data_IF_020541418487
#
_entry.id   IF_020541418487
#
_cell.length_a   1.000
_cell.length_b   1.000
_cell.length_c   1.000
_cell.angle_alpha   90.00
_cell.angle_beta   90.00
_cell.angle_gamma   90.00
#
_symmetry.space_group_name_H-M   'P 1'
#
loop_
_entity.id
_entity.type
_entity.pdbx_description
1 polymer ?
#
# COMPACT_ATOMS: atom_id res chain seq x y z
N UNK A 1 -0.21 -7.49 12.40
CA UNK A 1 -1.39 -6.21 12.64
C UNK A 1 -0.19 -5.14 12.16
N UNK A 2 0.57 -5.01 12.51
CA UNK A 2 1.70 -3.93 11.85
C UNK A 2 1.24 -3.00 10.75
N UNK A 3 1.63 -3.99 9.17
CA UNK A 3 1.51 -3.89 7.97
C UNK A 3 0.30 -2.88 7.51
N UNK A 4 -0.87 -3.37 8.26
CA UNK A 4 -2.54 -2.81 7.90
C UNK A 4 -2.48 -1.24 8.63
N UNK A 5 -1.84 -1.37 9.89
CA UNK A 5 -1.75 -0.47 10.96
C UNK A 5 -0.96 0.73 10.02
N UNK A 6 0.32 0.71 9.77
CA UNK A 6 1.35 1.40 8.79
C UNK A 6 0.71 1.93 7.39
N UNK A 7 -0.36 1.22 6.50
CA UNK A 7 -1.22 2.01 5.82
C UNK A 7 -2.22 2.90 6.13
N UNK A 8 -3.20 2.22 7.15
CA UNK A 8 -4.25 3.44 7.65
C UNK A 8 -3.58 4.66 8.65
N UNK A 9 -2.77 4.44 9.16
CA UNK A 9 -1.71 5.60 9.84
C UNK A 9 -0.99 6.37 8.90
N UNK A 10 -0.89 6.42 7.68
CA UNK A 10 -0.37 7.17 6.92
C UNK A 10 -1.34 8.37 6.77
N UNK A 11 -1.05 9.54 7.54
CA UNK A 11 -1.78 10.58 6.96
C UNK A 11 -1.90 11.22 5.85
N UNK A 12 -2.96 11.52 5.32
CA UNK A 12 -2.64 13.12 3.79
C UNK A 12 -3.28 12.42 2.96
N UNK A 13 -4.37 12.73 2.54
CA UNK A 13 -5.21 13.24 0.89
C UNK A 13 -5.16 11.69 -0.09
N UNK A 14 -5.11 10.17 1.01
CA UNK A 14 -5.65 9.53 0.06
C UNK A 14 -6.79 8.66 0.48
N UNK A 15 -7.59 8.08 -0.52
CA UNK A 15 -8.45 7.40 -0.09
C UNK A 15 -8.05 5.50 -0.84
N UNK A 16 -8.47 4.30 0.09
CA UNK A 16 -8.16 2.87 -0.23
C UNK A 16 -9.33 2.30 -0.71
N UNK A 17 -9.13 2.33 -2.12
CA UNK A 17 -10.47 1.12 -2.56
C UNK A 17 -10.40 0.30 -2.61
N UNK A 18 -9.25 -0.75 -2.78
CA UNK A 18 -9.39 -2.46 -2.46
C UNK A 18 -7.94 -2.40 -2.02
N UNK A 19 -8.20 -3.82 -0.93
CA UNK A 19 -6.48 -4.05 -0.66
C UNK A 19 -6.95 -5.78 -0.99
N UNK A 20 -5.48 -6.26 -1.23
CA UNK A 20 -5.40 -7.33 -1.34
C UNK A 20 -3.59 -7.92 -0.61
N UNK A 21 -3.83 -8.85 0.68
CA UNK A 21 -2.93 -9.31 1.04
C UNK A 21 -2.51 -10.60 1.02
N UNK A 22 -1.51 -10.75 0.65
CA UNK A 22 -0.77 -12.42 0.90
C UNK A 22 0.36 -12.52 1.12
N UNK A 23 -0.03 -13.72 2.04
CA UNK A 23 1.52 -13.92 3.14
C UNK A 23 2.04 -15.48 2.30
N UNK A 24 3.71 -15.14 1.99
CA UNK A 24 4.38 -16.55 1.47
C UNK A 24 5.40 -16.52 3.21
N UNK A 25 5.02 -17.43 3.85
CA UNK A 25 5.43 -17.36 5.23
C UNK A 25 6.01 -16.77 5.45
N UNK A 26 7.36 -16.31 5.80
CA UNK A 26 8.23 -14.90 6.36
C UNK A 26 8.14 -13.50 5.38
N UNK A 27 7.53 -13.65 4.08
CA UNK A 27 7.66 -12.73 3.03
C UNK A 27 5.85 -12.29 3.37
N UNK A 28 5.44 -10.80 3.12
CA UNK A 28 3.99 -10.52 2.46
C UNK A 28 4.09 -9.71 1.56
N UNK A 29 3.14 -9.82 0.80
CA UNK A 29 2.55 -8.82 -0.29
C UNK A 29 1.35 -8.12 -0.23
N UNK A 30 1.06 -6.78 -0.08
CA UNK A 30 -0.33 -5.50 0.00
C UNK A 30 0.08 -5.05 -1.43
N UNK A 31 -1.27 -5.84 -2.30
CA UNK A 31 -1.28 -4.68 -3.45
C UNK A 31 -2.53 -3.73 -3.04
N UNK A 32 -2.70 -2.61 -3.39
CA UNK A 32 -4.13 -1.78 -3.05
C UNK A 32 -4.28 -0.66 -4.13
N UNK A 33 -5.08 -0.48 -4.77
CA UNK A 33 -6.40 0.68 -5.34
C UNK A 33 -6.46 1.85 -4.42
N UNK A 34 -5.80 3.02 -4.88
CA UNK A 34 -5.95 4.13 -4.52
C UNK A 34 -6.04 5.03 -5.20
N UNK A 35 -6.83 6.28 -5.03
CA UNK A 35 -7.10 7.71 -5.37
C UNK A 35 -6.30 8.55 -3.88
N UNK A 36 -5.19 9.66 -4.87
CA UNK A 36 -4.51 10.43 -3.95
C UNK A 36 -5.64 12.04 -4.27
N UNK A 37 -6.00 12.52 -3.02
CA UNK A 37 -6.74 14.17 -3.39
C UNK A 37 -5.19 15.38 -3.78
N UNK A 38 -5.19 15.44 -5.23
CA UNK A 38 -4.54 16.83 -4.86
C UNK A 38 -5.17 18.19 -5.21
N UNK A 39 -4.65 18.99 -4.72
CA UNK A 39 -5.46 20.30 -5.46
C UNK A 39 -5.72 20.98 -6.54
N UNK A 40 -4.59 19.68 -7.43
CA UNK A 40 -5.09 19.88 -9.11
C UNK A 40 -6.02 18.65 -9.56
N UNK A 41 -6.51 18.01 -9.02
CA UNK A 41 -7.54 16.60 -8.80
C UNK A 41 -7.27 15.37 -8.33
N UNK A 42 -7.92 14.54 -8.91
CA UNK A 42 -7.61 13.18 -8.04
C UNK A 42 -6.52 12.58 -8.94
N UNK A 43 -5.75 11.71 -8.54
CA UNK A 43 -4.15 10.95 -8.80
C UNK A 43 -4.96 9.27 -8.45
N UNK A 44 -5.37 8.28 -9.60
CA UNK A 44 -5.71 7.14 -9.19
C UNK A 44 -4.28 6.14 -9.47
N UNK A 45 -3.91 5.23 -8.10
CA UNK A 45 -2.60 4.62 -7.97
C UNK A 45 -3.17 2.99 -7.98
N UNK A 46 -2.54 2.41 -8.51
CA UNK A 46 -1.65 1.38 -7.92
C UNK A 46 -0.26 1.07 -7.15
N UNK A 47 -0.29 0.54 -5.84
CA UNK A 47 0.20 0.12 -4.93
C UNK A 47 0.26 -1.54 -4.75
N UNK A 48 1.63 -1.47 -5.08
CA UNK A 48 2.59 -3.07 -4.39
C UNK A 48 3.66 -2.54 -3.16
N UNK A 49 3.74 -3.40 -1.87
CA UNK A 49 4.13 -3.60 -1.10
C UNK A 49 4.85 -4.77 -0.65
N UNK A 50 6.16 -4.87 -0.91
CA UNK A 50 7.01 -6.14 -0.43
C UNK A 50 7.58 -6.16 1.38
N UNK A 51 7.08 -6.87 2.06
CA UNK A 51 6.85 -7.20 3.52
C UNK A 51 8.13 -8.24 3.64
N UNK A 52 8.73 -8.18 4.72
CA UNK A 52 9.85 -9.32 5.22
C UNK A 52 9.94 -9.77 7.37
N UNK A 53 9.77 -10.73 7.50
CA UNK A 53 9.45 -10.74 8.16
C UNK A 53 10.70 -10.97 9.25
N UNK A 54 11.18 -10.34 10.09
CA UNK A 54 12.51 -10.29 11.04
C UNK A 54 12.23 -10.26 12.32
N UNK A 55 12.62 -11.56 12.53
CA UNK A 55 12.15 -12.55 13.65
C UNK A 55 10.40 -11.63 14.01
N UNK A 56 10.31 -11.35 15.02
CA UNK A 56 8.84 -10.84 15.18
C UNK A 56 8.30 -10.47 14.85
N UNK A 57 9.01 -9.06 13.76
CA UNK A 57 8.80 -7.49 13.10
C UNK A 57 8.50 -8.08 11.96
N UNK A 58 7.60 -7.30 11.51
CA UNK A 58 7.39 -7.29 9.80
C UNK A 58 8.40 -5.67 9.12
N UNK A 59 9.21 -5.73 8.43
CA UNK A 59 9.60 -4.83 7.71
C UNK A 59 9.33 -4.57 6.54
N UNK A 60 8.65 -2.80 5.99
CA UNK A 60 8.86 -3.19 4.42
C UNK A 60 10.26 -3.01 4.06
N UNK A 61 10.37 -3.69 2.74
CA UNK A 61 11.56 -3.92 1.84
C UNK A 61 11.13 -2.99 0.75
N UNK A 62 10.09 -3.47 0.27
CA UNK A 62 9.84 -2.48 -1.39
C UNK A 62 8.68 -1.96 -1.24
N UNK A 63 8.75 -0.96 -1.73
CA UNK A 63 7.55 0.16 -2.63
C UNK A 63 7.34 0.45 -3.83
N UNK A 64 6.52 -0.16 -4.25
CA UNK A 64 6.10 0.49 -6.06
C UNK A 64 4.76 1.02 -5.88
N UNK A 65 4.89 2.12 -6.79
CA UNK A 65 3.60 3.00 -6.64
C UNK A 65 3.38 3.57 -8.82
N UNK A 66 2.44 3.36 -8.94
CA UNK A 66 2.40 3.62 -10.40
C UNK A 66 0.84 4.19 -10.54
N UNK A 67 1.07 5.31 -11.54
CA UNK A 67 -0.50 5.94 -11.80
C UNK A 67 -1.17 5.31 -12.80
N UNK A 68 -2.23 5.00 -12.54
CA UNK A 68 -3.17 4.59 -13.27
C UNK A 68 -3.57 5.28 -14.36
N UNK A 69 -3.91 4.32 -15.76
CA UNK A 69 -4.26 5.91 -16.86
C UNK A 69 -6.08 6.31 -16.17
N UNK A 70 -6.21 7.66 -16.66
CA UNK A 70 -7.79 7.64 -16.53
C UNK A 70 -8.40 6.95 -17.55
N UNK A 71 -9.78 6.21 -16.91
CA UNK A 71 -10.24 5.66 -17.52
C UNK A 71 -11.43 6.37 -18.25
#
# INVERSE_FOLDING_TARGET
KEAIEALVKSPGNFEIHSQTIHVYGKTATIRAKMTAHAATGDIHLAMLQVWIKNGKQWQMVERHTTRLPAQ
#
